data_IF_515391463863
#
_entry.id   IF_515391463863
#
_cell.length_a   1.000
_cell.length_b   1.000
_cell.length_c   1.000
_cell.angle_alpha   90.00
_cell.angle_beta   90.00
_cell.angle_gamma   90.00
#
_symmetry.space_group_name_H-M   'P 1'
#
loop_
_entity.id
_entity.type
_entity.pdbx_description
1 polymer ?
#
# COMPACT_ATOMS: atom_id res chain seq x y z
N UNK A 1 -11.85 2.04 7.95
CA UNK A 1 -11.26 1.83 9.24
C UNK A 1 -10.86 0.50 9.40
N UNK A 2 -9.90 0.18 10.38
CA UNK A 2 -9.29 -0.96 10.57
C UNK A 2 -9.81 -1.20 11.95
N UNK A 3 -10.02 -2.08 11.98
CA UNK A 3 -10.92 -2.79 13.69
C UNK A 3 -10.09 -4.41 13.78
N UNK A 4 -9.49 -4.22 15.43
CA UNK A 4 -9.17 -5.68 15.92
C UNK A 4 -10.45 -5.89 17.26
N UNK A 5 -11.06 -7.16 17.35
CA UNK A 5 -12.17 -7.18 18.37
C UNK A 5 -13.19 -5.69 18.07
N UNK A 6 -13.83 -5.80 17.71
CA UNK A 6 -14.31 -4.33 17.34
C UNK A 6 -13.85 -2.83 17.73
N UNK A 7 -11.95 -2.64 18.56
CA UNK A 7 -11.42 -1.33 18.70
C UNK A 7 -10.70 -1.16 17.52
N UNK A 8 -10.94 0.29 17.28
CA UNK A 8 -10.08 0.76 16.41
C UNK A 8 -9.04 0.62 16.36
N UNK A 9 -8.37 -0.12 15.29
CA UNK A 9 -6.56 -0.33 15.11
C UNK A 9 -5.93 0.38 14.29
N UNK A 10 -6.72 1.20 13.25
CA UNK A 10 -5.50 2.36 12.29
C UNK A 10 -6.91 2.71 11.31
N UNK A 11 -6.65 3.17 10.50
CA UNK A 11 -7.13 3.05 9.35
C UNK A 11 -6.51 3.14 7.85
N UNK A 12 -6.69 3.41 6.62
CA UNK A 12 -6.11 3.50 5.46
C UNK A 12 -7.53 4.15 4.46
N UNK A 13 -6.85 5.11 4.02
CA UNK A 13 -7.21 6.02 3.04
C UNK A 13 -6.44 5.40 1.66
N UNK A 14 -7.88 4.95 0.73
CA UNK A 14 -7.19 4.86 -0.21
C UNK A 14 -7.58 5.82 -1.53
N UNK A 15 -6.95 6.07 -2.49
CA UNK A 15 -7.34 7.63 -3.48
C UNK A 15 -7.92 6.63 -4.71
N UNK A 16 -8.69 7.33 -5.34
CA UNK A 16 -8.89 7.12 -7.10
C UNK A 16 -8.90 7.96 -7.87
N UNK A 17 -9.02 8.02 -9.64
CA UNK A 17 -8.96 9.08 -9.98
C UNK A 17 -9.63 10.54 -9.47
N UNK A 18 -9.28 11.15 -10.22
CA UNK A 18 -8.05 11.72 -10.64
C UNK A 18 -6.75 12.08 -9.44
N UNK A 19 -7.14 11.42 -8.29
CA UNK A 19 -5.95 11.39 -7.40
C UNK A 19 -5.11 10.55 -6.84
N UNK A 20 -4.64 10.35 -8.21
CA UNK A 20 -3.54 9.05 -8.51
C UNK A 20 -2.26 9.62 -9.47
N UNK A 21 -0.85 9.26 -8.89
CA UNK A 21 -0.04 9.98 -9.29
C UNK A 21 0.15 9.38 -11.37
N UNK A 22 -0.27 8.15 -11.73
CA UNK A 22 -0.02 7.32 -12.65
C UNK A 22 -1.62 6.88 -13.33
N UNK A 23 -1.67 6.44 -14.13
CA UNK A 23 -2.50 5.52 -14.80
C UNK A 23 -3.28 4.69 -13.99
N UNK A 24 -3.08 3.98 -12.54
CA UNK A 24 -3.52 3.01 -11.46
C UNK A 24 -4.95 3.40 -11.11
N UNK A 25 -5.63 2.23 -10.96
CA UNK A 25 -6.93 2.37 -10.24
C UNK A 25 -7.07 2.74 -9.37
N UNK A 26 -5.95 2.53 -7.95
CA UNK A 26 -6.04 2.91 -7.10
C UNK A 26 -4.58 3.47 -6.25
N UNK A 27 -4.78 4.63 -5.69
CA UNK A 27 -4.10 4.51 -4.47
C UNK A 27 -3.65 4.26 -3.00
N UNK A 28 -3.09 3.35 -2.40
CA UNK A 28 -2.94 3.88 -1.38
C UNK A 28 -2.46 5.01 0.07
N UNK A 29 -2.93 5.74 -0.43
CA UNK A 29 -2.75 7.27 0.13
C UNK A 29 -2.07 7.63 1.41
N UNK A 30 -2.94 6.81 2.83
CA UNK A 30 -2.50 6.83 3.77
C UNK A 30 -3.14 5.93 4.24
N UNK A 31 -1.37 5.07 5.33
CA UNK A 31 -2.10 3.63 6.27
C UNK A 31 -1.30 4.09 6.99
N UNK A 32 -2.17 3.53 8.35
CA UNK A 32 -1.87 3.48 9.62
C UNK A 32 -2.37 2.45 10.81
N UNK A 33 -1.25 2.16 11.39
CA UNK A 33 -1.39 0.93 12.61
C UNK A 33 -1.08 1.72 13.38
N UNK A 34 -2.17 2.15 14.52
CA UNK A 34 -1.41 2.21 15.88
C UNK A 34 -0.92 1.68 16.46
N UNK A 35 0.16 2.46 17.32
CA UNK A 35 1.48 1.37 18.39
C UNK A 35 0.63 -0.06 19.38
N UNK A 36 0.05 -0.37 20.01
CA UNK A 36 -0.53 -1.43 20.36
C UNK A 36 -0.57 -2.55 19.93
N UNK A 37 -1.61 -2.12 18.45
CA UNK A 37 -1.76 -3.49 17.38
C UNK A 37 -0.15 -3.82 16.59
N UNK A 38 0.81 -3.78 16.73
CA UNK A 38 1.54 -3.29 15.53
C UNK A 38 2.45 -4.99 15.82
N UNK A 39 3.18 -5.22 15.01
CA UNK A 39 3.78 -6.96 15.29
C UNK A 39 3.25 -7.92 15.55
N UNK A 40 1.59 -7.88 14.88
CA UNK A 40 0.85 -8.47 15.20
C UNK A 40 0.40 -9.29 13.79
N UNK A 41 0.96 -8.52 12.47
CA UNK A 41 0.29 -9.07 11.32
C UNK A 41 -0.81 -7.78 11.15
N UNK A 42 -1.28 -7.46 11.89
CA UNK A 42 -2.82 -6.70 11.63
C UNK A 42 -2.51 -5.84 10.59
N UNK A 43 -1.27 -5.31 10.27
CA UNK A 43 -1.10 -4.39 8.95
C UNK A 43 -1.19 -5.35 7.82
N UNK A 44 -0.64 -6.05 7.95
CA UNK A 44 -0.89 -7.06 6.34
C UNK A 44 -1.97 -7.41 6.01
N UNK A 45 -2.68 -7.85 6.93
CA UNK A 45 -3.71 -8.78 7.34
C UNK A 45 -5.02 -7.55 6.82
N UNK A 46 -5.33 -6.66 7.13
CA UNK A 46 -5.96 -5.09 6.77
C UNK A 46 -5.88 -5.17 5.15
N UNK A 47 -4.63 -4.58 5.12
CA UNK A 47 -4.68 -4.08 3.37
C UNK A 47 -4.37 -5.01 2.52
N UNK A 48 -4.35 -6.20 2.46
CA UNK A 48 -4.81 -7.32 2.01
C UNK A 48 -5.78 -7.64 1.77
N UNK A 49 -6.73 -7.79 2.65
CA UNK A 49 -8.66 -7.96 2.49
C UNK A 49 -8.88 -6.32 1.52
N UNK A 50 -8.13 -5.22 2.05
CA UNK A 50 -8.45 -3.86 1.00
C UNK A 50 -8.32 -4.19 -0.34
N UNK A 51 -7.30 -4.91 -1.17
CA UNK A 51 -6.66 -5.53 -2.25
C UNK A 51 -7.70 -6.49 -2.34
N UNK A 52 -8.15 -7.93 -1.94
CA UNK A 52 -9.17 -8.65 -2.07
C UNK A 52 -10.40 -7.69 -2.44
N UNK A 53 -10.87 -7.05 -1.81
CA UNK A 53 -12.18 -6.29 -2.01
C UNK A 53 -12.10 -5.52 -3.74
N UNK A 54 -11.03 -4.82 -3.60
CA UNK A 54 -11.25 -3.90 -5.19
C UNK A 54 -9.77 -4.10 -6.09
N UNK A 55 -10.65 -4.98 -6.81
CA UNK A 55 -9.40 -5.26 -8.26
C UNK A 55 -9.07 -4.14 -8.82
N UNK A 56 -7.79 -4.09 -9.01
CA UNK A 56 -7.68 -2.86 -10.12
C UNK A 56 -6.09 -3.37 -10.21
N UNK A 57 -5.27 -2.01 -10.78
CA UNK A 57 -3.86 -1.19 -10.83
C UNK A 57 -3.89 -0.94 -9.74
N UNK A 58 -2.78 -0.53 -8.75
CA UNK A 58 -2.31 -0.46 -7.44
C UNK A 58 -0.69 0.54 -7.21
N UNK A 59 -0.99 1.24 -6.91
CA UNK A 59 0.53 2.27 -6.78
C UNK A 59 -0.14 2.70 -5.20
N UNK A 60 1.28 2.54 -4.51
CA UNK A 60 2.19 2.65 -3.14
C UNK A 60 3.35 3.54 -3.11
N UNK A 61 2.99 4.40 -2.31
CA UNK A 61 4.14 4.87 -2.47
C UNK A 61 5.02 5.31 -0.75
N UNK A 62 6.22 6.12 -0.83
CA UNK A 62 6.80 6.24 0.25
C UNK A 62 8.24 6.87 0.43
N UNK A 63 8.44 8.22 1.17
CA UNK A 63 9.58 8.92 0.65
C UNK A 63 10.82 7.55 1.06
N UNK A 64 11.87 7.81 -0.04
CA UNK A 64 12.75 6.88 -0.14
C UNK A 64 14.07 7.34 1.30
N UNK A 65 13.69 7.12 2.44
CA UNK A 65 14.65 7.74 3.43
C UNK A 65 15.22 6.44 4.34
N UNK A 66 16.31 6.38 4.82
CA UNK A 66 16.45 5.68 6.02
C UNK A 66 15.39 5.25 7.49
N UNK A 67 14.80 6.32 7.35
CA UNK A 67 13.52 6.93 8.41
C UNK A 67 12.64 6.10 8.12
N UNK A 68 12.11 5.73 6.70
CA UNK A 68 11.37 5.15 6.27
C UNK A 68 11.72 3.12 5.42
N UNK A 69 13.12 3.05 5.87
CA UNK A 69 13.49 1.38 5.84
C UNK A 69 12.36 0.77 6.53
N UNK A 70 11.50 0.89 6.84
CA UNK A 70 10.74 0.04 7.80
C UNK A 70 9.76 -0.02 6.69
N UNK A 71 9.24 0.82 6.67
CA UNK A 71 7.84 0.91 5.50
C UNK A 71 8.28 0.42 4.25
N UNK A 72 8.91 0.56 3.99
CA UNK A 72 9.92 -0.12 2.15
C UNK A 72 10.13 -1.68 2.86
N UNK A 73 10.68 -1.88 3.94
CA UNK A 73 10.61 -3.10 3.92
C UNK A 73 9.16 -3.85 3.97
N UNK A 74 8.31 -3.21 5.10
CA UNK A 74 6.27 -3.82 5.00
C UNK A 74 6.61 -3.88 3.76
N UNK A 75 6.35 -2.97 3.05
CA UNK A 75 5.56 -2.95 1.52
C UNK A 75 6.30 -4.27 0.73
N UNK A 76 7.72 -4.16 0.57
CA UNK A 76 8.22 -5.37 -0.38
C UNK A 76 7.99 -6.47 0.65
N UNK A 77 7.75 -7.02 2.00
CA UNK A 77 7.24 -8.48 2.26
C UNK A 77 5.77 -8.82 2.27
N UNK A 78 4.94 -7.38 2.56
CA UNK A 78 3.67 -7.48 2.32
C UNK A 78 3.14 -7.77 0.55
N UNK A 79 3.96 -6.92 -0.50
CA UNK A 79 3.12 -7.09 -1.80
C UNK A 79 4.08 -8.58 -2.78
N UNK A 80 5.17 -9.25 -2.06
CA UNK A 80 5.75 -10.17 -1.96
C UNK A 80 5.38 -11.18 -2.01
N UNK A 81 4.54 -11.32 -0.80
CA UNK A 81 3.25 -12.59 -0.42
C UNK A 81 1.93 -11.72 -0.73
N UNK A 82 1.29 -11.27 -0.61
CA UNK A 82 -0.23 -10.88 -1.73
C UNK A 82 -0.10 -11.50 -3.17
N UNK A 83 1.14 -10.65 -3.81
CA UNK A 83 1.49 -11.12 -5.30
C UNK A 83 2.00 -12.09 -6.10
N UNK A 84 2.81 -12.96 -4.85
CA UNK A 84 3.54 -13.83 -5.46
C UNK A 84 4.40 -13.25 -6.16
N UNK A 85 5.25 -12.71 -5.82
CA UNK A 85 6.57 -11.84 -6.10
C UNK A 85 6.09 -10.44 -7.38
N UNK A 86 4.80 -10.76 -7.58
CA UNK A 86 4.77 -10.20 -9.08
C UNK A 86 3.80 -8.34 -8.96
N UNK A 87 5.01 -7.74 -8.24
CA UNK A 87 5.24 -6.61 -8.07
C UNK A 87 6.21 -5.62 -8.93
N UNK A 88 6.18 -4.08 -9.15
CA UNK A 88 7.22 -3.86 -9.47
C UNK A 88 8.01 -2.81 -8.36
N UNK A 89 9.29 -2.16 -8.13
CA UNK A 89 9.72 -1.32 -7.07
C UNK A 89 10.87 -0.47 -7.64
N UNK A 90 10.32 0.93 -7.42
CA UNK A 90 11.11 1.88 -8.71
C UNK A 90 11.75 3.09 -7.33
N UNK A 91 12.29 3.69 -7.77
CA UNK A 91 12.85 5.23 -7.21
C UNK A 91 12.35 6.38 -8.16
N UNK A 92 11.51 7.11 -7.98
CA UNK A 92 10.90 8.37 -8.93
C UNK A 92 10.23 9.31 -8.37
N UNK A 93 10.95 10.89 -8.78
CA UNK A 93 10.08 11.73 -8.38
C UNK A 93 8.87 12.07 -9.04
N UNK A 94 7.56 11.71 -8.36
CA UNK A 94 6.27 12.35 -8.16
C UNK A 94 5.63 13.58 -8.25
N UNK A 95 4.56 14.32 -8.34
CA UNK A 95 4.05 15.56 -8.33
C UNK A 95 5.14 16.13 -6.86
N UNK A 96 5.07 17.93 -7.52
CA UNK A 96 6.17 18.55 -6.40
C UNK A 96 6.00 18.60 -5.04
N UNK A 97 5.01 18.03 -4.30
CA UNK A 97 4.26 18.20 -2.88
C UNK A 97 4.98 17.02 -2.35
N UNK A 98 5.01 15.99 -3.29
CA UNK A 98 5.56 14.58 -2.85
C UNK A 98 7.09 14.58 -3.09
N UNK A 99 7.42 14.87 -4.43
CA UNK A 99 9.16 14.78 -4.53
C UNK A 99 9.17 12.93 -4.58
N UNK A 100 10.77 13.04 -4.51
CA UNK A 100 11.21 11.70 -4.28
C UNK A 100 10.54 10.50 -3.48
N UNK A 101 10.43 9.48 -4.49
CA UNK A 101 9.11 8.53 -3.83
C UNK A 101 9.95 7.11 -4.15
N UNK A 102 10.15 6.18 -3.38
CA UNK A 102 10.02 4.58 -3.34
C UNK A 102 8.50 4.22 -3.99
N UNK A 103 8.57 3.59 -5.11
CA UNK A 103 6.89 3.66 -5.76
C UNK A 103 6.55 2.59 -6.01
N UNK A 104 5.86 1.25 -5.25
CA UNK A 104 5.54 0.20 -5.57
C UNK A 104 4.19 0.19 -6.58
N UNK A 105 4.19 -0.99 -7.87
CA UNK A 105 2.99 -0.98 -8.17
C UNK A 105 2.80 -2.45 -8.57
N UNK A 106 2.11 -2.95 -8.69
CA UNK A 106 0.98 -4.31 -8.73
C UNK A 106 0.00 -4.00 -9.23
N UNK A 107 -0.76 -5.03 -10.28
CA UNK A 107 -2.13 -5.78 -10.46
C UNK A 107 -2.19 -6.33 -9.76
N UNK A 108 -3.95 -6.45 -9.38
CA UNK A 108 -4.87 -8.06 -8.96
C UNK A 108 -5.97 -8.39 -9.91
N UNK A 109 -5.84 -7.35 -10.89
CA UNK A 109 -7.31 -7.99 -11.96
C UNK A 109 -6.83 -9.27 -12.45
N UNK A 110 -8.07 -9.85 -12.39
CA UNK A 110 -8.06 -11.08 -13.01
C UNK A 110 -7.98 -11.01 -14.79
N UNK A 111 -6.96 -11.62 -15.16
CA UNK A 111 -6.39 -11.75 -16.47
C UNK A 111 -7.72 -13.08 -16.50
N UNK A 112 -9.03 -12.67 -16.87
CA UNK A 112 -9.93 -14.30 -17.46
C UNK A 112 -8.78 -14.77 -19.14
N UNK A 113 -8.77 -15.74 -17.78
CA UNK A 113 -8.75 -17.04 -19.14
C UNK A 113 -9.94 -17.44 -20.30
#
# INVERSE_FOLDING_TARGET
MIRVNEVPAGFALIATPPYVEDDSDFLVNEYFILQPFRGQGVAEQAITQIFNRFQGEWLIYTTPTERNARTIHFWRKTLAHYTNNRFTEEDKELRAEIGAAKVFNFTNKWSGS
#
